data_IF_882553166578
#
_entry.id   IF_882553166578
#
_cell.length_a   1.000
_cell.length_b   1.000
_cell.length_c   1.000
_cell.angle_alpha   90.00
_cell.angle_beta   90.00
_cell.angle_gamma   90.00
#
_symmetry.space_group_name_H-M   'P 1'
#
loop_
_entity.id
_entity.type
_entity.pdbx_description
1 polymer ?
#
# COMPACT_ATOMS: atom_id res chain seq x y z
N UNK A 1 4.96 -6.13 -2.34
CA UNK A 1 5.14 -5.11 -3.24
C UNK A 1 5.16 -5.46 -4.97
N UNK A 2 4.63 -6.81 -5.04
CA UNK A 2 4.57 -6.95 -6.96
C UNK A 2 3.21 -6.67 -7.77
N UNK A 3 3.86 -5.71 -8.77
CA UNK A 3 2.59 -5.30 -9.52
C UNK A 3 1.53 -6.02 -10.67
N UNK A 4 0.33 -6.27 -10.35
CA UNK A 4 -0.77 -6.96 -11.01
C UNK A 4 -0.82 -6.60 -12.10
N UNK A 5 -0.73 -7.78 -13.15
CA UNK A 5 -1.06 -6.94 -14.73
C UNK A 5 -2.84 -7.55 -14.91
N UNK A 6 -2.92 -5.49 -14.25
CA UNK A 6 -4.68 -5.27 -14.32
C UNK A 6 -4.89 -5.06 -15.47
N UNK A 7 -4.26 -4.22 -16.31
CA UNK A 7 -4.78 -4.29 -17.80
C UNK A 7 -5.31 -5.81 -18.19
N UNK A 8 -4.60 -7.16 -18.85
CA UNK A 8 -4.64 -8.51 -18.83
C UNK A 8 -6.07 -9.06 -18.20
N UNK A 9 -6.32 -8.30 -16.84
CA UNK A 9 -6.91 -8.85 -15.96
C UNK A 9 -8.55 -8.19 -15.89
N UNK A 10 -8.49 -6.97 -15.98
CA UNK A 10 -9.43 -6.22 -16.69
C UNK A 10 -9.75 -6.89 -18.60
N UNK A 11 -8.92 -7.12 -19.56
CA UNK A 11 -9.74 -7.89 -20.61
C UNK A 11 -10.35 -9.00 -20.48
N UNK A 12 -9.58 -9.82 -19.71
CA UNK A 12 -10.46 -11.46 -19.04
C UNK A 12 -11.91 -10.91 -18.31
N UNK A 13 -11.63 -9.67 -17.07
CA UNK A 13 -13.48 -9.31 -17.05
C UNK A 13 -14.50 -8.68 -17.99
N UNK A 14 -13.56 -7.59 -19.31
CA UNK A 14 -14.66 -7.73 -19.89
C UNK A 14 -15.31 -8.87 -20.99
N UNK A 15 -14.39 -9.79 -21.12
CA UNK A 15 -14.82 -10.99 -21.97
C UNK A 15 -15.69 -11.77 -21.43
N UNK A 16 -15.65 -11.66 -20.13
CA UNK A 16 -16.53 -12.57 -19.65
C UNK A 16 -17.91 -11.90 -18.86
N UNK A 17 -17.98 -10.38 -18.96
CA UNK A 17 -18.68 -9.93 -18.53
C UNK A 17 -18.76 -9.66 -16.88
N UNK A 18 -17.68 -9.82 -16.25
CA UNK A 18 -17.63 -9.27 -14.68
C UNK A 18 -16.85 -8.24 -14.58
N UNK A 19 -17.63 -7.51 -13.82
CA UNK A 19 -17.40 -6.40 -13.20
C UNK A 19 -16.10 -6.50 -12.20
N UNK A 20 -15.03 -5.43 -12.79
CA UNK A 20 -13.76 -5.33 -11.87
C UNK A 20 -13.86 -4.47 -10.79
N UNK A 21 -13.93 -4.62 -9.82
CA UNK A 21 -13.10 -3.42 -8.52
C UNK A 21 -11.75 -3.52 -8.37
N UNK A 22 -11.16 -2.65 -8.07
CA UNK A 22 -9.31 -2.26 -8.18
C UNK A 22 -9.40 -1.68 -6.97
N UNK A 23 -8.54 -2.13 -5.82
CA UNK A 23 -8.08 -1.73 -4.61
C UNK A 23 -6.63 -1.42 -5.19
N UNK A 24 -7.13 -0.06 -5.09
CA UNK A 24 -5.40 0.90 -5.60
C UNK A 24 -4.72 1.47 -4.10
N UNK A 25 -5.05 1.01 -2.83
CA UNK A 25 -4.84 1.73 -1.64
C UNK A 25 -3.12 1.70 -1.87
N UNK A 26 -2.48 0.21 -2.22
CA UNK A 26 -1.59 0.27 -2.41
C UNK A 26 -0.73 1.12 -3.26
N UNK A 27 -1.24 1.39 -4.87
CA UNK A 27 -0.52 1.89 -5.86
C UNK A 27 -0.90 3.40 -6.06
N UNK A 28 -1.62 3.92 -5.58
CA UNK A 28 -1.81 5.26 -5.95
C UNK A 28 -0.87 6.18 -4.92
N UNK A 29 -0.25 7.14 -5.88
CA UNK A 29 0.92 7.36 -4.98
C UNK A 29 2.55 6.86 -4.55
N UNK A 30 2.26 5.68 -5.21
CA UNK A 30 3.60 5.24 -5.84
C UNK A 30 3.71 4.78 -7.24
N UNK A 31 2.96 4.10 -7.86
CA UNK A 31 3.02 3.93 -9.21
C UNK A 31 2.29 4.95 -9.84
N UNK A 32 2.52 5.29 -11.46
CA UNK A 32 1.59 5.69 -12.60
C UNK A 32 0.19 4.50 -12.81
N UNK A 33 -0.29 5.05 -12.36
CA UNK A 33 -2.10 4.66 -12.75
C UNK A 33 -2.90 5.17 -13.39
N UNK A 34 -2.94 5.36 -14.83
CA UNK A 34 -3.87 5.75 -15.47
C UNK A 34 -4.83 4.38 -15.95
N UNK A 35 -6.62 5.27 -14.51
CA UNK A 35 -7.43 3.99 -14.82
C UNK A 35 -8.39 4.29 -15.88
N UNK A 36 -7.74 5.09 -17.30
CA UNK A 36 -8.03 5.24 -18.72
C UNK A 36 -7.67 3.89 -19.31
N UNK A 37 -6.71 3.12 -18.82
CA UNK A 37 -5.81 2.22 -19.60
C UNK A 37 -6.60 0.93 -19.56
N UNK A 38 -7.08 0.76 -18.36
CA UNK A 38 -8.09 -0.86 -18.04
C UNK A 38 -9.06 -0.28 -17.79
N UNK A 39 -10.22 0.54 -17.35
CA UNK A 39 -11.19 0.85 -17.24
C UNK A 39 -11.79 0.10 -16.33
N UNK A 40 -11.39 0.17 -14.82
CA UNK A 40 -12.10 -0.34 -14.30
C UNK A 40 -13.94 -0.03 -13.53
N UNK A 41 -14.84 -0.82 -13.59
CA UNK A 41 -16.17 -0.68 -12.88
C UNK A 41 -16.03 0.70 -12.09
N UNK A 42 -15.08 -0.18 -10.54
CA UNK A 42 -14.91 0.92 -9.73
C UNK A 42 -12.88 1.00 -8.92
N UNK A 43 -12.45 2.13 -8.58
CA UNK A 43 -11.50 1.91 -8.22
C UNK A 43 -11.14 2.99 -7.13
N UNK A 44 -10.56 2.45 -5.67
CA UNK A 44 -10.61 2.67 -4.14
C UNK A 44 -9.16 2.87 -4.00
N UNK A 45 -8.71 4.41 -3.04
CA UNK A 45 -7.96 4.48 -2.86
C UNK A 45 -7.89 4.86 -1.26
N UNK A 46 -7.07 4.87 -0.67
CA UNK A 46 -7.20 5.42 0.66
C UNK A 46 -5.81 6.41 0.90
N UNK A 47 -5.88 7.55 2.14
CA UNK A 47 -5.56 8.66 1.90
C UNK A 47 -3.99 8.63 3.15
N UNK A 48 -4.17 7.77 3.72
CA UNK A 48 -3.00 7.36 4.37
C UNK A 48 -2.07 7.04 4.36
N UNK A 49 -1.79 6.39 3.33
CA UNK A 49 -0.67 5.27 2.95
C UNK A 49 0.16 6.50 1.67
N UNK A 50 0.78 6.38 0.68
CA UNK A 50 1.46 7.02 -0.11
C UNK A 50 1.17 8.62 -0.85
N UNK A 51 -0.48 8.52 -0.77
CA UNK A 51 -0.96 9.54 -0.52
C UNK A 51 -0.73 10.83 0.45
N UNK A 52 -0.33 10.67 1.32
CA UNK A 52 0.39 11.37 2.70
C UNK A 52 -0.68 12.32 3.28
N UNK A 53 -2.44 11.41 3.23
CA UNK A 53 -2.83 12.31 3.70
C UNK A 53 -3.37 11.38 5.15
N UNK A 54 -4.21 11.70 6.03
CA UNK A 54 -4.67 11.49 7.03
C UNK A 54 -5.45 9.99 7.26
N UNK A 55 -5.93 9.19 8.50
CA UNK A 55 -6.40 8.56 8.49
C UNK A 55 -7.67 8.22 8.34
N UNK A 56 -8.81 7.30 8.25
CA UNK A 56 -10.47 7.46 8.09
C UNK A 56 -10.49 8.28 6.89
N UNK A 57 -10.21 8.52 5.60
CA UNK A 57 -10.55 9.08 4.76
C UNK A 57 -10.14 8.02 2.90
N UNK A 58 -10.22 8.37 2.11
CA UNK A 58 -10.15 7.40 0.64
C UNK A 58 -11.11 7.92 0.29
N UNK A 59 -11.40 7.32 -1.32
CA UNK A 59 -12.19 7.64 -1.97
C UNK A 59 -12.26 6.55 -3.09
N UNK A 60 -14.07 6.57 -3.49
CA UNK A 60 -13.91 5.55 -4.42
C UNK A 60 -14.43 6.48 -5.73
N UNK A 61 -14.14 5.75 -6.91
CA UNK A 61 -13.57 6.12 -8.21
C UNK A 61 -14.78 4.92 -9.16
N UNK A 62 -15.48 5.52 -9.70
CA UNK A 62 -16.25 4.40 -10.61
C UNK A 62 -17.05 5.33 -11.63
N UNK A 63 -17.65 4.22 -12.30
CA UNK A 63 -17.81 4.30 -13.36
C UNK A 63 -19.31 4.52 -13.31
N UNK A 64 -19.75 6.29 -14.40
CA UNK A 64 -21.03 6.54 -14.26
C UNK A 64 -22.39 5.74 -14.45
N UNK A 65 -21.98 4.71 -15.59
CA UNK A 65 -22.86 3.80 -15.74
C UNK A 65 -23.19 2.38 -15.04
N UNK A 66 -22.08 2.57 -13.63
CA UNK A 66 -21.90 1.51 -12.89
C UNK A 66 -23.30 1.53 -11.99
N UNK A 67 -23.89 0.64 -11.11
CA UNK A 67 -24.73 0.47 -10.78
C UNK A 67 -24.46 0.11 -9.25
N UNK A 68 -24.06 1.01 -8.29
CA UNK A 68 -23.48 0.82 -6.99
C UNK A 68 -24.69 1.21 -6.09
N UNK A 69 -25.13 0.13 -5.21
CA UNK A 69 -26.01 1.00 -3.99
C UNK A 69 -25.39 0.96 -2.57
N UNK A 70 -26.09 2.05 -2.04
CA UNK A 70 -24.73 2.47 -0.28
C UNK A 70 -25.08 1.57 0.01
N UNK A 71 -24.11 0.95 1.38
CA UNK A 71 -23.65 0.05 1.92
C UNK A 71 -24.62 0.93 3.51
N UNK A 72 -24.41 1.75 3.82
CA UNK A 72 -24.66 2.88 4.67
C UNK A 72 -25.30 3.70 4.38
N UNK A 73 -26.54 4.37 4.70
CA UNK A 73 -27.54 4.99 4.84
C UNK A 73 -27.86 5.94 6.78
N UNK A 74 -28.21 7.40 6.17
CA UNK A 74 -28.24 8.31 6.93
C UNK A 74 -28.47 9.55 6.59
N UNK A 75 -28.54 10.72 7.54
CA UNK A 75 -28.89 11.94 7.45
C UNK A 75 -27.34 12.36 6.52
N UNK A 76 -27.55 13.57 5.51
CA UNK A 76 -26.99 13.80 4.41
C UNK A 76 -26.49 15.17 5.13
N UNK A 77 -27.51 16.15 5.76
CA UNK A 77 -26.77 17.21 6.02
C UNK A 77 -27.34 18.30 4.86
N UNK A 78 -28.17 17.86 3.99
CA UNK A 78 -28.66 18.75 2.80
C UNK A 78 -29.75 18.41 2.69
N UNK A 79 -30.43 16.87 2.67
CA UNK A 79 -31.64 17.11 2.47
C UNK A 79 -32.57 16.56 3.29
N UNK A 80 -32.41 17.37 4.69
CA UNK A 80 -33.31 17.04 6.02
C UNK A 80 -34.52 16.61 5.87
N UNK A 81 -35.73 16.55 4.52
CA UNK A 81 -36.95 16.53 4.93
C UNK A 81 -36.90 14.91 3.94
N UNK A 82 -35.79 14.40 3.68
CA UNK A 82 -35.89 12.91 2.96
C UNK A 82 -35.80 11.97 3.79
N UNK A 83 -36.70 11.39 4.12
CA UNK A 83 -36.80 10.03 4.48
C UNK A 83 -35.93 8.85 4.66
N UNK A 84 -35.22 8.80 2.74
CA UNK A 84 -34.88 8.04 1.97
C UNK A 84 -33.12 8.96 2.01
N UNK A 85 -32.67 7.89 1.65
CA UNK A 85 -31.12 8.19 1.26
C UNK A 85 -30.91 8.65 -0.24
N UNK A 86 -30.74 9.76 -0.49
CA UNK A 86 -30.62 10.33 -1.56
C UNK A 86 -30.11 9.56 -3.11
N UNK A 87 -30.43 9.83 -4.02
CA UNK A 87 -29.78 9.21 -5.24
C UNK A 87 -29.12 9.96 -5.60
N UNK A 88 -28.91 11.40 -5.71
CA UNK A 88 -27.81 12.46 -6.65
C UNK A 88 -26.52 12.17 -5.65
N UNK A 89 -25.16 12.09 -6.53
CA UNK A 89 -24.12 12.08 -5.99
C UNK A 89 -23.38 13.41 -5.63
N UNK A 90 -22.64 13.76 -4.41
CA UNK A 90 -22.21 12.60 -3.92
C UNK A 90 -22.77 11.83 -2.89
N UNK A 91 -23.99 12.53 -2.00
CA UNK A 91 -25.08 12.28 -1.12
C UNK A 91 -25.35 10.77 -1.01
N UNK A 92 -25.62 9.99 -2.24
CA UNK A 92 -26.04 8.79 -2.46
C UNK A 92 -25.14 7.98 -1.32
N UNK A 93 -24.06 8.56 -1.71
CA UNK A 93 -22.62 7.32 -0.31
C UNK A 93 -22.39 8.24 0.54
N UNK A 94 -22.87 8.95 1.02
CA UNK A 94 -22.36 9.84 1.79
C UNK A 94 -23.06 10.59 2.94
N UNK A 95 -23.29 9.29 4.24
CA UNK A 95 -23.88 9.67 5.48
C UNK A 95 -23.12 9.88 6.76
N UNK A 96 -24.30 10.91 7.39
CA UNK A 96 -23.29 11.50 8.52
C UNK A 96 -22.68 12.84 7.74
N UNK A 97 -22.03 13.25 9.00
CA UNK A 97 -20.85 14.28 9.21
C UNK A 97 -19.82 13.96 8.15
N UNK A 98 -19.38 14.51 7.23
CA UNK A 98 -18.18 14.15 6.00
C UNK A 98 -16.81 14.46 7.28
N UNK A 99 -15.70 13.64 6.82
CA UNK A 99 -14.70 14.15 7.50
C UNK A 99 -14.00 14.92 6.35
N UNK A 100 -14.07 16.10 6.91
CA UNK A 100 -13.41 17.51 5.80
C UNK A 100 -12.00 17.74 6.39
N UNK A 101 -11.47 17.20 7.43
CA UNK A 101 -9.98 17.48 7.54
C UNK A 101 -9.16 15.87 6.93
N UNK A 102 -9.73 15.10 6.89
CA UNK A 102 -9.23 13.80 5.73
C UNK A 102 -9.28 14.46 4.65
N UNK A 103 -10.15 14.88 4.06
CA UNK A 103 -10.20 15.38 2.93
C UNK A 103 -9.40 16.56 2.70
N UNK A 104 -9.26 17.68 3.22
CA UNK A 104 -8.47 18.44 2.93
C UNK A 104 -6.86 18.19 3.13
N UNK A 105 -6.34 17.04 4.04
CA UNK A 105 -5.38 16.45 4.12
C UNK A 105 -5.00 15.41 2.84
N UNK A 106 -5.74 14.54 2.30
CA UNK A 106 -5.49 13.81 0.85
C UNK A 106 -5.48 15.13 -0.25
N UNK A 107 -6.56 16.41 -0.41
CA UNK A 107 -6.04 17.00 -1.33
C UNK A 107 -4.57 17.63 -0.98
N UNK A 108 -4.03 18.04 0.36
CA UNK A 108 -2.55 18.45 0.47
C UNK A 108 -1.48 17.54 0.02
N UNK A 109 -1.98 16.38 0.07
CA UNK A 109 -1.13 15.28 -0.08
C UNK A 109 -1.16 15.04 -1.33
N UNK A 110 -2.03 14.97 -2.25
CA UNK A 110 -2.19 14.81 -3.69
C UNK A 110 -1.24 15.73 -4.38
N UNK A 111 -1.62 17.39 -4.40
CA UNK A 111 -0.75 18.49 -4.34
C UNK A 111 0.24 18.39 -4.63
N UNK A 112 0.75 17.80 -3.10
CA UNK A 112 2.50 17.92 -2.89
C UNK A 112 3.27 16.44 -3.86
N UNK A 113 1.98 15.60 -4.42
CA UNK A 113 3.02 14.58 -5.06
C UNK A 113 2.99 15.29 -6.39
N UNK A 114 1.83 15.98 -7.15
CA UNK A 114 2.06 16.82 -8.44
C UNK A 114 3.19 17.52 -8.43
N UNK A 115 3.12 18.58 -7.71
CA UNK A 115 4.41 19.70 -7.37
C UNK A 115 5.28 18.48 -7.16
N UNK A 116 5.63 17.65 -6.35
CA UNK A 116 7.05 16.61 -6.96
C UNK A 116 7.59 15.92 -7.50
N UNK A 117 6.54 15.22 -8.07
CA UNK A 117 6.49 15.02 -9.20
C UNK A 117 6.34 12.78 -8.77
N UNK A 118 5.15 12.43 -9.34
CA UNK A 118 5.26 10.77 -8.94
C UNK A 118 6.48 10.05 -9.12
N UNK A 119 7.52 9.96 -10.42
CA UNK A 119 8.26 9.67 -11.11
C UNK A 119 9.15 9.59 -10.44
N UNK A 120 9.83 10.57 -9.75
CA UNK A 120 10.68 11.66 -8.84
C UNK A 120 10.82 10.11 -7.35
N UNK A 121 9.65 10.21 -6.95
CA UNK A 121 9.22 10.03 -5.76
C UNK A 121 9.27 8.19 -5.53
N UNK A 122 8.24 7.88 -6.88
CA UNK A 122 8.88 6.35 -7.47
C UNK A 122 10.02 5.62 -7.50
N UNK A 123 11.17 6.84 -8.20
CA UNK A 123 12.11 6.20 -8.52
C UNK A 123 13.45 6.15 -7.11
N UNK A 124 13.08 7.20 -6.59
CA UNK A 124 13.50 7.29 -5.04
C UNK A 124 13.35 5.91 -4.20
N UNK A 125 11.89 5.51 -4.00
CA UNK A 125 11.66 4.69 -3.21
C UNK A 125 12.57 3.31 -4.11
N UNK A 126 12.24 3.20 -5.40
CA UNK A 126 12.82 1.70 -6.20
C UNK A 126 14.22 1.79 -5.94
N UNK A 127 15.03 2.87 -5.66
CA UNK A 127 16.58 2.51 -5.38
C UNK A 127 16.73 2.22 -4.29
N UNK A 128 16.71 2.74 -3.22
CA UNK A 128 16.44 2.41 -1.64
C UNK A 128 15.91 0.96 -1.53
N UNK A 129 14.28 0.70 -2.15
CA UNK A 129 14.25 -0.88 -2.29
C UNK A 129 15.15 -1.70 -3.15
N UNK A 130 16.07 -0.92 -3.93
CA UNK A 130 17.31 -1.90 -4.70
C UNK A 130 18.35 -2.11 -3.75
N UNK A 131 18.87 -1.07 -3.37
CA UNK A 131 20.01 -1.05 -2.30
C UNK A 131 19.91 -2.29 -1.23
N UNK A 132 19.01 -1.91 -0.47
CA UNK A 132 18.07 -2.92 0.16
C UNK A 132 18.26 -4.20 0.15
N UNK A 133 17.73 -4.50 -1.33
CA UNK A 133 17.45 -6.16 -2.01
C UNK A 133 18.88 -6.82 -2.28
N UNK A 134 19.36 -5.87 -3.00
CA UNK A 134 20.92 -6.52 -3.29
C UNK A 134 21.92 -7.19 -1.63
N UNK A 135 21.99 -5.67 -0.91
CA UNK A 135 22.79 -6.03 0.08
C UNK A 135 21.80 -7.53 0.96
N UNK A 136 21.20 -7.43 0.92
CA UNK A 136 19.79 -8.45 1.87
C UNK A 136 20.40 -9.68 1.35
N UNK A 137 20.50 -10.06 0.06
CA UNK A 137 20.36 -11.01 -0.83
C UNK A 137 21.63 -11.86 -0.84
N UNK A 138 22.68 -10.94 -0.06
CA UNK A 138 23.99 -11.43 -0.03
C UNK A 138 24.63 -11.63 1.64
N UNK A 139 23.12 -11.84 2.25
CA UNK A 139 23.74 -12.15 3.76
C UNK A 139 23.05 -13.64 4.15
N UNK A 140 23.81 -14.58 5.04
CA UNK A 140 23.74 -15.64 5.01
C UNK A 140 22.48 -16.18 5.83
N UNK A 141 21.75 -17.26 4.70
CA UNK A 141 20.34 -17.57 5.30
C UNK A 141 19.17 -16.30 5.20
N UNK A 142 19.23 -15.66 4.00
CA UNK A 142 18.21 -14.61 3.85
C UNK A 142 17.78 -15.22 2.50
N UNK A 143 15.71 -15.16 3.03
CA UNK A 143 15.04 -15.09 2.04
C UNK A 143 13.76 -13.80 1.35
N UNK A 144 14.44 -13.09 0.51
CA UNK A 144 13.74 -12.08 0.03
C UNK A 144 13.27 -12.02 -0.97
N UNK A 145 11.37 -12.02 -0.84
CA UNK A 145 10.57 -12.00 -1.63
C UNK A 145 10.30 -10.47 -2.52
N UNK A 146 11.02 -10.26 -3.46
CA UNK A 146 11.19 -9.66 -4.41
C UNK A 146 11.64 -9.47 -5.81
N UNK A 147 10.86 -9.42 -6.42
CA UNK A 147 10.76 -9.93 -8.21
C UNK A 147 11.35 -8.13 -8.61
N UNK A 148 12.37 -8.66 -9.08
CA UNK A 148 12.65 -6.59 -9.89
C UNK A 148 11.78 -6.30 -10.91
N UNK A 149 11.21 -6.76 -11.49
CA UNK A 149 10.63 -6.91 -12.68
C UNK A 149 9.34 -6.53 -12.49
N UNK A 150 8.70 -6.80 -11.69
CA UNK A 150 7.16 -6.29 -11.24
C UNK A 150 7.26 -5.69 -10.13
N UNK A 151 8.66 -5.23 -9.04
CA UNK A 151 8.15 -4.83 -7.69
C UNK A 151 7.98 -2.93 -8.07
N UNK A 152 6.60 -2.78 -7.46
CA UNK A 152 6.12 -1.11 -7.08
C UNK A 152 7.68 0.00 -6.75
N UNK A 153 8.59 -0.75 -5.98
CA UNK A 153 9.49 -0.20 -5.53
C UNK A 153 9.32 0.37 -3.87
N UNK A 154 7.98 0.05 -3.43
CA UNK A 154 7.19 0.71 -2.13
C UNK A 154 7.47 -0.17 -0.87
N UNK A 155 8.13 -1.44 -0.44
CA UNK A 155 8.18 -2.63 0.14
C UNK A 155 9.34 -3.60 -0.42
N UNK A 156 9.87 -3.38 0.40
CA UNK A 156 10.81 -5.60 0.73
C UNK A 156 10.23 -6.32 1.79
N UNK A 157 9.92 -7.16 1.57
CA UNK A 157 9.80 -8.19 2.22
C UNK A 157 10.96 -9.51 2.48
N UNK A 158 11.16 -10.13 3.27
CA UNK A 158 12.05 -10.73 3.82
C UNK A 158 12.00 -11.62 5.06
N UNK A 159 12.48 -12.98 4.85
CA UNK A 159 12.91 -13.61 6.11
C UNK A 159 14.39 -14.10 6.44
N UNK A 160 14.74 -15.08 7.39
CA UNK A 160 16.13 -15.78 7.75
C UNK A 160 15.39 -16.69 8.44
N UNK A 161 16.57 -17.64 7.63
CA UNK A 161 16.68 -19.29 8.54
C UNK A 161 16.62 -19.10 9.88
N UNK A 162 15.81 -19.72 10.29
CA UNK A 162 15.59 -20.10 11.86
C UNK A 162 15.98 -18.88 12.78
N UNK A 163 15.47 -17.58 12.11
CA UNK A 163 15.16 -16.25 13.19
C UNK A 163 13.36 -16.01 12.48
N UNK A 164 12.57 -15.30 14.11
CA UNK A 164 11.50 -15.05 13.87
C UNK A 164 11.57 -13.93 13.50
N UNK A 165 10.56 -13.31 12.15
CA UNK A 165 10.41 -11.75 11.99
C UNK A 165 10.42 -11.08 12.66
N UNK A 166 9.32 -11.50 14.04
CA UNK A 166 8.86 -10.66 15.10
C UNK A 166 9.93 -10.10 15.85
N UNK A 167 10.69 -11.39 16.35
CA UNK A 167 11.57 -10.86 16.68
C UNK A 167 12.77 -10.08 16.17
N UNK A 168 12.98 -10.07 15.50
CA UNK A 168 14.17 -8.79 14.52
C UNK A 168 13.37 -7.51 14.48
N UNK A 169 12.54 -7.69 14.09
CA UNK A 169 11.11 -6.35 14.67
C UNK A 169 11.55 -5.88 15.99
N UNK A 170 11.35 -6.63 16.86
CA UNK A 170 11.23 -6.18 18.27
C UNK A 170 12.62 -5.23 18.69
N UNK A 171 13.52 -5.94 18.49
CA UNK A 171 14.81 -5.76 18.62
C UNK A 171 15.08 -4.11 17.98
N UNK A 172 15.07 -4.38 16.46
CA UNK A 172 15.17 -3.22 15.31
C UNK A 172 14.11 -1.43 15.99
N UNK A 173 13.23 -2.19 16.63
CA UNK A 173 12.53 -1.24 17.52
C UNK A 173 12.80 -0.73 18.44
N UNK A 174 13.24 -1.56 19.36
CA UNK A 174 13.57 -1.45 20.74
C UNK A 174 15.07 -0.94 21.25
N UNK A 175 16.19 -1.38 19.88
CA UNK A 175 17.32 -0.71 20.63
C UNK A 175 18.08 0.37 19.33
N UNK A 176 17.83 0.12 18.20
CA UNK A 176 17.92 0.85 16.84
C UNK A 176 17.33 1.42 16.32
N UNK A 177 15.98 2.25 16.91
CA UNK A 177 15.01 3.20 16.90
C UNK A 177 14.24 3.26 15.45
N UNK A 178 14.44 1.59 14.94
CA UNK A 178 13.92 0.99 13.20
C UNK A 178 12.78 0.95 13.19
N UNK A 179 11.58 1.53 12.81
CA UNK A 179 10.38 1.14 12.95
C UNK A 179 9.84 -0.22 11.09
N UNK A 180 9.87 -0.99 11.58
CA UNK A 180 9.48 -2.31 10.30
C UNK A 180 8.44 -2.71 10.39
N UNK A 181 7.39 -3.67 9.53
CA UNK A 181 6.33 -4.47 9.95
C UNK A 181 6.85 -6.07 10.39
N UNK A 182 6.44 -6.57 10.78
CA UNK A 182 6.33 -8.31 10.74
C UNK A 182 4.84 -8.73 10.50
N UNK A 183 4.77 -10.13 10.54
CA UNK A 183 3.43 -10.91 9.98
C UNK A 183 3.23 -11.23 8.68
N UNK A 184 1.74 -10.88 8.73
CA UNK A 184 1.08 -11.27 7.12
C UNK A 184 0.70 -10.23 6.48
N UNK A 185 0.79 -8.77 6.82
CA UNK A 185 1.16 -7.81 6.39
C UNK A 185 -0.73 -7.22 5.55
N UNK A 186 -1.95 -7.92 6.24
CA UNK A 186 -2.89 -8.26 5.70
C UNK A 186 -3.12 -8.37 4.23
N UNK A 187 -2.03 -9.67 4.25
CA UNK A 187 -2.21 -10.66 2.59
C UNK A 187 -2.29 -12.05 3.02
N UNK A 188 -3.31 -12.27 3.21
CA UNK A 188 -3.37 -14.06 4.07
C UNK A 188 -2.77 -14.66 2.70
N UNK A 189 -3.48 -14.77 1.61
CA UNK A 189 -3.23 -15.15 0.50
C UNK A 189 -2.02 -15.81 0.00
N UNK A 190 -1.18 -14.58 -0.14
CA UNK A 190 0.48 -14.69 -0.42
C UNK A 190 1.01 -15.39 0.23
N UNK A 191 0.93 -14.96 1.48
CA UNK A 191 1.73 -16.08 2.66
C UNK A 191 1.31 -17.34 3.00
N UNK A 192 0.02 -17.80 2.44
CA UNK A 192 -0.02 -19.36 2.00
C UNK A 192 0.77 -19.87 0.68
N UNK A 193 0.58 -18.82 -0.56
CA UNK A 193 1.72 -19.11 -1.83
C UNK A 193 3.17 -19.41 -1.33
N UNK A 194 3.82 -18.75 -0.55
CA UNK A 194 4.76 -18.86 0.14
C UNK A 194 5.23 -19.42 1.07
N UNK A 195 4.07 -20.07 1.95
CA UNK A 195 4.45 -20.61 3.03
C UNK A 195 4.74 -20.72 4.05
N UNK A 196 4.28 -19.39 4.45
CA UNK A 196 5.20 -18.08 5.36
C UNK A 196 3.59 -17.86 6.18
N UNK A 197 2.79 -18.68 6.08
CA UNK A 197 1.34 -18.19 7.20
C UNK A 197 1.79 -17.93 8.68
N UNK A 198 2.72 -19.26 8.83
CA UNK A 198 2.70 -19.45 10.47
C UNK A 198 3.48 -18.41 11.17
N UNK A 199 5.08 -17.49 10.61
CA UNK A 199 5.46 -16.70 11.34
C UNK A 199 5.51 -15.34 10.54
N UNK A 200 4.49 -15.22 9.31
CA UNK A 200 4.77 -13.94 8.37
C UNK A 200 6.23 -13.52 7.66
N UNK A 201 5.98 -12.57 7.51
CA UNK A 201 7.38 -11.98 6.99
C UNK A 201 8.42 -10.62 7.87
N UNK A 202 9.33 -10.40 7.65
CA UNK A 202 10.11 -8.61 8.13
C UNK A 202 9.59 -7.88 6.72
N UNK A 203 9.06 -6.65 7.13
CA UNK A 203 9.04 -5.89 5.73
C UNK A 203 9.29 -4.51 6.12
N UNK A 204 10.32 -4.12 5.25
CA UNK A 204 10.36 -2.67 5.51
C UNK A 204 9.56 -1.86 3.92
N UNK A 205 9.44 -0.71 4.41
CA UNK A 205 8.44 0.26 3.69
C UNK A 205 9.13 2.10 3.28
N UNK A 206 10.35 1.91 2.75
CA UNK A 206 10.69 3.28 2.65
C UNK A 206 9.82 4.84 1.76
N UNK A 207 9.59 5.78 2.50
CA UNK A 207 9.10 6.96 2.05
C UNK A 207 9.78 7.55 1.21
N UNK A 208 9.24 8.39 0.59
CA UNK A 208 10.13 9.80 -0.34
C UNK A 208 10.88 10.63 0.81
N UNK A 209 10.69 10.22 2.17
CA UNK A 209 11.31 11.40 2.95
C UNK A 209 12.86 10.32 3.53
N UNK A 210 12.65 8.89 3.18
CA UNK A 210 13.70 8.05 3.99
C UNK A 210 14.98 8.25 3.02
N UNK A 211 16.10 8.47 3.73
CA UNK A 211 17.50 8.82 3.12
C UNK A 211 17.97 7.28 2.51
N UNK A 212 19.21 7.47 1.96
CA UNK A 212 20.23 6.08 1.93
C UNK A 212 20.73 6.05 3.17
N UNK A 213 21.10 6.40 3.95
CA UNK A 213 21.88 6.62 5.33
C UNK A 213 21.04 6.15 5.99
N UNK A 214 19.62 6.38 6.02
CA UNK A 214 18.58 5.24 6.56
C UNK A 214 19.03 4.02 6.62
N UNK A 215 18.81 3.60 5.26
CA UNK A 215 18.76 2.49 4.62
C UNK A 215 20.37 1.93 5.09
N UNK A 216 21.24 2.23 5.50
CA UNK A 216 22.65 2.39 5.53
C UNK A 216 22.34 1.63 6.76
N UNK A 217 22.18 2.51 7.68
CA UNK A 217 21.84 2.16 9.32
C UNK A 217 20.90 1.04 9.64
N UNK A 218 19.93 0.90 8.86
CA UNK A 218 18.77 -0.63 8.65
C UNK A 218 19.76 -1.46 8.70
N UNK A 219 19.89 -1.59 7.25
CA UNK A 219 21.22 -2.62 6.95
C UNK A 219 22.45 -3.49 8.26
N UNK A 220 23.19 -2.01 8.39
CA UNK A 220 23.86 -2.28 9.60
C UNK A 220 23.26 -3.17 10.75
N UNK A 221 22.42 -2.39 11.25
CA UNK A 221 21.46 -2.89 12.09
C UNK A 221 21.30 -4.40 12.27
N UNK A 222 20.50 -4.55 11.02
CA UNK A 222 19.95 -5.80 10.82
C UNK A 222 20.93 -7.09 10.12
N UNK A 223 22.39 -6.52 10.00
CA UNK A 223 23.42 -7.84 10.41
C UNK A 223 24.23 -8.22 11.59
N UNK A 224 23.56 -6.77 12.34
CA UNK A 224 24.18 -7.30 13.59
C UNK A 224 23.36 -7.94 14.55
N UNK A 225 22.08 -7.43 14.10
CA UNK A 225 20.79 -8.81 14.82
C UNK A 225 20.87 -10.29 14.13
N UNK A 226 20.95 -10.44 13.32
CA UNK A 226 20.91 -11.65 12.60
C UNK A 226 21.97 -12.57 12.99
N UNK A 227 23.24 -11.83 13.06
CA UNK A 227 24.55 -12.33 13.38
C UNK A 227 24.71 -13.01 15.19
N UNK A 228 23.89 -11.93 15.88
CA UNK A 228 23.30 -12.07 17.21
C UNK A 228 22.75 -13.41 17.34
N UNK A 229 21.79 -13.30 17.14
CA UNK A 229 20.52 -14.43 17.41
C UNK A 229 20.64 -15.85 16.54
N UNK A 230 21.87 -15.81 16.45
CA UNK A 230 22.93 -17.09 15.57
C UNK A 230 23.84 -17.86 16.12
N UNK A 231 24.12 -16.91 17.20
CA UNK A 231 25.33 -17.10 18.33
C UNK A 231 24.54 -17.64 19.54
#
# INVERSE_FOLDING_TARGET
>A
GTIQDIQQISKICKEYDIKLLVDGSQAAGVIDVDISDFKPDIFCITAHKALNGIQGCGALIFRKDCDIKPLITGGTGTLGNLLTQPDRFPEKFESGTMNIPGIAALEAGIKWINETGLEIISEHKKNLVKIAADYISDMDGAMIYYDRNRSSGSVLSMNFKDIEPSEINYILSGSFDISVRSGIHCAPLIHQYLNTEQIGTLRMSPSYFTSEDDISYFLDSLKKIVKGLRN
#
